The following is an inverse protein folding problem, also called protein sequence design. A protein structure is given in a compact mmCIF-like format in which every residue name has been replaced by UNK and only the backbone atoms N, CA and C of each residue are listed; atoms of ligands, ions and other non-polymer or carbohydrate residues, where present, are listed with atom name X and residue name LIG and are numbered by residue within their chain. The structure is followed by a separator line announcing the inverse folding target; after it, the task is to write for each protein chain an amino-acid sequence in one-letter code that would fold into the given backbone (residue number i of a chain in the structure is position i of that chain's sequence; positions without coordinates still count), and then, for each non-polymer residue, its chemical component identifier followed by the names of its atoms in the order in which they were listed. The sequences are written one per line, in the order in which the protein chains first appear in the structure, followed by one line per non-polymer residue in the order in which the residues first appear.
data_IF_111606276033
#
_entry.id   IF_111606276033
#
_cell.length_a   1.000
_cell.length_b   1.000
_cell.length_c   1.000
_cell.angle_alpha   90.00
_cell.angle_beta   90.00
_cell.angle_gamma   90.00
#
_symmetry.space_group_name_H-M   'P 1'
#
loop_
_entity.id
_entity.type
_entity.pdbx_description
1 polymer ?
#
# COMPACT_ATOMS: atom_id res chain seq x y z
N UNK A 1 -9.22 16.65 4.03
CA UNK A 1 -8.36 15.79 4.25
C UNK A 1 -6.76 15.51 4.16
N UNK A 2 -6.05 16.00 5.24
CA UNK A 2 -4.42 16.02 4.53
C UNK A 2 -3.83 14.90 4.50
N UNK A 3 -3.06 14.54 3.12
CA UNK A 3 -2.63 13.82 2.32
C UNK A 3 -1.56 13.21 3.53
N UNK A 4 -1.39 12.02 3.98
CA UNK A 4 -0.43 11.96 4.53
C UNK A 4 -0.28 10.23 4.22
N UNK A 5 1.12 9.84 3.96
CA UNK A 5 1.53 8.82 3.44
C UNK A 5 1.61 7.83 4.40
N UNK A 6 1.70 6.58 4.91
CA UNK A 6 1.59 6.07 5.48
C UNK A 6 3.25 5.48 5.52
N UNK A 7 3.55 4.97 4.72
CA UNK A 7 4.90 3.73 4.27
C UNK A 7 5.45 4.34 3.04
N UNK A 8 6.65 4.13 2.82
CA UNK A 8 7.72 4.66 2.18
C UNK A 8 9.31 3.77 1.97
N UNK A 9 8.98 3.32 1.01
CA UNK A 9 10.68 2.60 0.68
C UNK A 9 11.60 3.95 -0.14
N UNK A 10 13.14 3.74 0.66
CA UNK A 10 13.86 4.70 -0.06
C UNK A 10 15.40 4.61 0.00
N UNK A 11 16.06 4.68 -0.92
CA UNK A 11 17.24 4.49 -0.96
C UNK A 11 18.38 5.55 -0.38
N UNK A 12 19.19 4.90 0.84
CA UNK A 12 19.89 5.56 1.36
C UNK A 12 21.08 5.39 0.95
N UNK A 13 22.33 6.45 0.99
CA UNK A 13 23.63 6.40 0.89
C UNK A 13 24.29 4.89 1.40
N UNK A 14 24.68 4.68 -0.29
CA UNK A 14 25.68 3.32 0.39
C UNK A 14 25.24 2.09 -0.15
N UNK A 15 23.60 2.01 -1.10
CA UNK A 15 22.80 1.28 -1.58
C UNK A 15 22.10 0.92 -0.08
N UNK A 16 22.04 1.24 1.33
CA UNK A 16 20.93 1.08 2.00
C UNK A 16 19.40 1.28 2.03
N UNK A 17 18.81 0.28 1.76
CA UNK A 17 17.45 0.31 1.88
C UNK A 17 16.76 1.45 3.49
N UNK A 18 15.67 1.49 3.00
CA UNK A 18 15.03 2.17 4.43
C UNK A 18 13.29 2.16 4.02
N UNK A 19 12.86 2.00 5.57
CA UNK A 19 11.37 2.24 5.52
C UNK A 19 11.29 3.41 6.22
N UNK A 20 10.59 4.57 5.42
CA UNK A 20 9.61 5.01 6.33
C UNK A 20 8.55 5.32 6.64
N UNK A 21 8.25 5.37 7.81
CA UNK A 21 6.99 5.72 8.35
C UNK A 21 6.52 7.26 9.09
N UNK A 22 5.01 7.56 8.57
CA UNK A 22 4.96 8.60 9.70
C UNK A 22 3.48 8.84 9.89
N UNK A 23 3.88 8.94 11.30
CA UNK A 23 3.15 8.71 12.88
C UNK A 23 1.71 9.07 12.94
N UNK A 24 1.91 9.89 11.73
CA UNK A 24 0.26 10.74 11.84
C UNK A 24 -0.75 10.28 10.42
N UNK A 25 -0.54 9.07 10.16
CA UNK A 25 -1.46 8.62 9.17
C UNK A 25 -2.55 7.84 9.60
N UNK A 26 -2.52 6.64 10.58
CA UNK A 26 -3.76 6.53 11.31
C UNK A 26 -4.48 7.44 12.20
N UNK A 27 -3.87 8.64 12.77
CA UNK A 27 -4.78 9.35 13.74
C UNK A 27 -5.32 10.31 12.42
N UNK A 28 -4.72 10.29 11.50
CA UNK A 28 -5.35 11.36 10.63
C UNK A 28 -6.95 11.24 10.29
N UNK A 29 -6.86 9.78 10.02
CA UNK A 29 -8.21 8.61 9.78
C UNK A 29 -9.61 9.47 10.90
N UNK A 30 -9.05 9.80 11.64
CA UNK A 30 -10.08 10.53 12.96
C UNK A 30 -11.17 9.17 13.21
N UNK A 31 -10.48 8.17 13.47
CA UNK A 31 -11.19 6.95 14.01
C UNK A 31 -11.59 7.25 15.67
N UNK A 32 -12.70 6.28 16.41
CA UNK A 32 -12.54 5.88 17.56
C UNK A 32 -11.71 5.36 17.51
N UNK A 33 -11.15 4.95 19.41
CA UNK A 33 -10.25 4.34 19.32
C UNK A 33 -11.47 2.68 19.49
N UNK A 34 -12.54 2.60 19.80
CA UNK A 34 -13.64 1.72 20.24
C UNK A 34 -13.19 0.92 19.02
N UNK A 35 -13.39 1.46 17.74
CA UNK A 35 -13.61 0.41 16.25
C UNK A 35 -12.62 -0.23 16.35
N UNK A 36 -13.10 -1.80 15.05
CA UNK A 36 -11.69 -2.48 14.79
C UNK A 36 -12.05 -2.51 13.23
N UNK A 37 -11.00 -1.63 13.05
CA UNK A 37 -11.19 -1.11 11.02
C UNK A 37 -11.13 -2.40 9.95
N UNK A 38 -11.19 -2.52 9.35
CA UNK A 38 -11.27 -3.68 8.30
C UNK A 38 -10.72 -2.76 7.06
N UNK A 39 -9.01 -3.74 6.98
CA UNK A 39 -8.05 -2.63 5.79
C UNK A 39 -7.97 -3.55 4.47
N UNK A 40 -8.08 -2.56 3.47
CA UNK A 40 -8.34 -3.40 2.37
C UNK A 40 -7.61 -2.84 1.17
N UNK A 41 -6.10 -3.57 0.92
CA UNK A 41 -5.08 -3.74 0.18
C UNK A 41 -5.73 -3.14 -0.79
N UNK A 42 -4.69 -2.26 -2.21
CA UNK A 42 -4.88 -1.76 -3.53
C UNK A 42 -3.91 -1.88 -4.18
N UNK A 43 -3.61 -2.67 -4.89
CA UNK A 43 -2.56 -2.25 -5.43
C UNK A 43 -2.51 -2.69 -7.03
N UNK A 44 -1.70 -1.27 -7.30
CA UNK A 44 -2.02 -1.09 -8.63
C UNK A 44 -1.84 0.37 -9.09
N UNK A 45 -2.13 0.93 -10.12
CA UNK A 45 -1.82 2.22 -10.50
C UNK A 45 -3.14 3.48 -10.57
N UNK A 46 -3.21 3.74 -12.17
CA UNK A 46 -4.20 4.17 -13.00
C UNK A 46 -5.37 3.82 -12.45
N UNK A 47 -5.58 2.70 -12.66
CA UNK A 47 -7.21 1.78 -12.39
C UNK A 47 -7.46 1.71 -11.18
N UNK A 48 -6.59 1.39 -10.47
CA UNK A 48 -6.61 1.58 -8.73
C UNK A 48 -7.11 2.88 -8.65
N UNK A 49 -6.52 3.76 -8.85
CA UNK A 49 -6.96 5.59 -8.70
C UNK A 49 -7.59 5.68 -9.18
N UNK A 50 -8.46 5.39 -10.35
CA UNK A 50 -10.05 5.65 -10.73
C UNK A 50 -10.66 5.12 -9.92
N UNK A 51 -10.72 3.58 -9.35
CA UNK A 51 -11.90 3.21 -8.94
C UNK A 51 -11.94 3.61 -7.02
N UNK A 52 -10.75 4.24 -6.65
CA UNK A 52 -10.50 4.40 -5.00
C UNK A 52 -11.18 5.93 -4.92
N UNK A 53 -11.18 6.42 -6.25
CA UNK A 53 -12.16 8.04 -5.90
C UNK A 53 -13.42 7.75 -6.26
N UNK A 54 -14.25 6.56 -6.80
CA UNK A 54 -15.27 6.22 -6.61
C UNK A 54 -16.11 5.86 -5.52
N UNK A 55 -15.23 5.22 -4.56
CA UNK A 55 -14.97 4.27 -3.56
C UNK A 55 -15.88 5.90 -2.52
N UNK A 56 -14.59 6.79 -2.50
CA UNK A 56 -14.38 7.55 -1.18
C UNK A 56 -14.78 8.92 -1.23
N UNK A 57 -15.39 8.96 -2.63
CA UNK A 57 -15.84 10.16 -3.03
C UNK A 57 -14.82 11.51 -2.76
N UNK A 58 -13.75 11.57 -2.70
CA UNK A 58 -12.91 12.45 -2.30
C UNK A 58 -12.08 13.04 -3.50
N UNK A 59 -11.94 14.52 -3.44
CA UNK A 59 -10.94 15.26 -4.17
C UNK A 59 -9.59 14.61 -3.74
N UNK A 60 -9.08 14.80 -2.92
CA UNK A 60 -7.79 14.35 -2.64
C UNK A 60 -7.02 13.18 -2.89
N UNK A 61 -7.75 11.96 -3.32
CA UNK A 61 -6.86 11.09 -3.98
C UNK A 61 -6.42 11.57 -5.28
N UNK A 62 -7.30 12.24 -5.97
CA UNK A 62 -7.52 12.70 -7.46
C UNK A 62 -6.20 13.34 -7.31
N UNK A 63 -5.49 13.73 -6.63
CA UNK A 63 -4.35 14.85 -6.65
C UNK A 63 -3.03 14.43 -6.52
N UNK A 64 -3.17 13.00 -6.09
CA UNK A 64 -1.86 11.97 -6.07
C UNK A 64 -0.66 11.86 -6.82
N UNK A 65 -1.47 11.72 -7.98
CA UNK A 65 -0.71 11.37 -9.29
C UNK A 65 -0.07 9.87 -8.54
N UNK A 66 1.43 9.51 -9.61
CA UNK A 66 1.74 8.12 -9.27
C UNK A 66 2.69 8.82 -7.88
N UNK A 67 2.91 7.82 -6.50
CA UNK A 67 3.70 8.27 -5.77
C UNK A 67 4.60 7.51 -4.81
N UNK A 68 4.37 6.26 -5.69
CA UNK A 68 5.63 5.39 -5.03
C UNK A 68 5.52 5.26 -3.19
N UNK A 69 4.33 5.41 -2.53
CA UNK A 69 4.07 4.94 -1.14
C UNK A 69 2.92 4.84 -0.98
N UNK A 70 2.62 3.93 0.20
CA UNK A 70 1.50 3.89 1.27
C UNK A 70 0.32 4.48 1.38
N UNK A 71 -0.77 4.79 0.85
CA UNK A 71 -1.59 5.90 2.06
C UNK A 71 -3.02 5.46 2.49
N UNK A 72 -3.43 5.62 3.75
CA UNK A 72 -4.57 5.35 4.21
C UNK A 72 -5.49 6.26 3.67
N UNK A 73 -6.66 5.69 3.50
CA UNK A 73 -8.05 6.50 2.99
C UNK A 73 -9.21 5.77 3.62
N UNK A 74 -9.86 6.38 4.69
CA UNK A 74 -11.44 5.84 5.53
C UNK A 74 -12.15 6.06 4.51
N UNK A 75 -13.23 4.90 4.10
CA UNK A 75 -14.42 4.92 3.56
C UNK A 75 -15.57 6.07 4.19
N UNK A 76 -15.99 7.13 3.85
CA UNK A 76 -16.83 8.34 4.84
C UNK A 76 -17.96 7.57 5.15
N UNK A 77 -18.44 6.56 4.67
CA UNK A 77 -19.90 5.87 4.61
C UNK A 77 -19.85 4.67 5.81
N UNK A 78 -18.29 4.44 5.99
CA UNK A 78 -18.44 3.55 6.96
C UNK A 78 -18.19 4.07 7.99
N UNK A 79 -17.79 5.45 8.49
CA UNK A 79 -16.82 5.46 9.74
C UNK A 79 -17.78 5.43 10.80
N UNK A 80 -19.41 5.30 10.75
CA UNK A 80 -20.29 5.17 11.87
C UNK A 80 -20.36 3.71 12.44
N UNK A 81 -19.76 2.38 11.68
CA UNK A 81 -19.64 1.40 11.78
C UNK A 81 -19.13 0.09 13.04
N UNK A 82 -19.04 -0.35 13.73
CA UNK A 82 -17.90 -0.43 14.58
C UNK A 82 -17.22 -1.02 13.74
N UNK A 83 -17.00 -1.15 12.49
CA UNK A 83 -15.95 -2.22 11.70
C UNK A 83 -15.50 -1.01 10.27
N UNK A 84 -15.23 0.71 10.56
CA UNK A 84 -15.31 1.01 9.45
C UNK A 84 -13.79 0.48 8.71
N UNK A 85 -14.40 0.92 6.89
CA UNK A 85 -13.12 0.23 5.95
C UNK A 85 -12.24 1.37 6.27
N UNK A 86 -10.64 0.91 5.52
CA UNK A 86 -9.89 2.05 5.22
C UNK A 86 -9.32 0.65 4.27
N UNK A 87 -8.77 1.79 3.35
CA UNK A 87 -8.24 1.58 2.05
C UNK A 87 -6.46 1.85 2.07
N UNK A 88 -5.93 0.85 1.77
CA UNK A 88 -4.30 0.97 1.78
C UNK A 88 -4.22 1.18 0.07
N UNK A 89 -3.49 2.07 0.12
CA UNK A 89 -3.88 2.61 -1.55
C UNK A 89 -2.27 2.52 -1.47
N UNK A 90 -1.37 1.28 -2.64
CA UNK A 90 -0.48 0.69 -2.16
C UNK A 90 0.52 0.88 -3.81
N UNK A 91 1.14 1.89 -4.39
CA UNK A 91 1.71 1.81 -5.28
C UNK A 91 3.52 1.94 -4.84
N UNK A 92 3.82 1.01 -4.18
CA UNK A 92 5.38 0.86 -3.88
C UNK A 92 6.01 0.25 -4.99
N UNK A 93 5.65 -0.46 -5.88
CA UNK A 93 6.19 -1.47 -6.69
C UNK A 93 6.48 -0.62 -7.74
N UNK A 94 6.59 1.11 -8.03
CA UNK A 94 6.27 1.62 -8.85
C UNK A 94 7.94 2.43 -8.56
N UNK A 95 8.66 2.24 -9.05
CA UNK A 95 9.94 3.19 -8.90
C UNK A 95 9.98 4.25 -9.25
N UNK A 96 10.50 5.06 -7.80
CA UNK A 96 10.08 6.78 -7.70
C UNK A 96 10.95 7.56 -8.50
N UNK A 97 10.45 7.72 -9.88
CA UNK A 97 10.65 8.31 -10.93
C UNK A 97 11.59 10.19 -10.76
N UNK A 98 10.78 10.77 -9.63
CA UNK A 98 11.65 12.00 -9.55
C UNK A 98 11.57 12.61 -8.15
N UNK A 99 12.76 12.97 -7.73
CA UNK A 99 13.04 14.00 -5.94
C UNK A 99 12.18 14.93 -5.94
N UNK A 100 11.21 14.86 -6.95
CA UNK A 100 10.66 16.36 -6.38
C UNK A 100 9.23 16.51 -5.87
N UNK A 101 8.85 14.89 -5.86
CA UNK A 101 7.49 14.77 -4.59
C UNK A 101 7.95 15.45 -3.04
N UNK A 102 9.15 15.24 -2.77
CA UNK A 102 9.32 15.54 -1.01
C UNK A 102 8.97 16.48 -0.33
N UNK A 103 8.09 17.41 -1.37
CA UNK A 103 8.28 19.09 -0.90
C UNK A 103 7.12 19.27 0.34
N UNK A 104 5.97 18.03 0.10
CA UNK A 104 4.49 18.17 1.25
C UNK A 104 5.13 16.86 2.22
N UNK A 105 5.53 16.08 2.06
CA UNK A 105 5.98 15.00 3.54
C UNK A 105 6.98 15.48 3.93
N UNK A 106 7.94 16.10 3.85
CA UNK A 106 9.21 16.61 4.48
C UNK A 106 8.95 17.19 6.22
N UNK A 107 7.88 17.87 5.98
CA UNK A 107 7.97 18.35 7.78
C UNK A 107 6.68 17.54 8.35
N UNK A 108 6.32 16.43 7.79
CA UNK A 108 5.92 15.81 8.67
C UNK A 108 6.71 14.93 9.90
N UNK A 109 6.04 14.37 11.23
CA UNK A 109 7.31 13.36 11.62
C UNK A 109 7.22 12.23 11.43
N UNK A 110 8.42 11.53 10.77
CA UNK A 110 8.69 10.38 10.40
C UNK A 110 9.71 9.53 11.11
N UNK A 111 9.31 8.56 10.96
CA UNK A 111 10.55 7.33 11.67
C UNK A 111 11.10 6.88 10.77
N UNK A 112 11.84 6.20 10.46
CA UNK A 112 13.01 5.49 9.56
C UNK A 112 13.93 4.50 10.28
N UNK A 113 13.81 3.29 9.33
CA UNK A 113 14.52 1.87 9.57
C UNK A 113 15.27 1.37 8.61
N UNK A 114 16.58 1.42 8.93
CA UNK A 114 17.61 0.39 7.78
C UNK A 114 17.05 -0.68 7.86
N UNK A 115 16.88 -1.00 6.44
CA UNK A 115 16.73 -3.07 5.86
C UNK A 115 17.90 -3.45 5.72
N UNK A 116 19.05 -4.00 6.70
CA UNK A 116 20.14 -4.42 6.53
C UNK A 116 20.30 -5.62 5.98
N UNK A 117 18.98 -6.47 5.72
CA UNK A 117 18.64 -7.82 5.05
C UNK A 117 18.12 -7.59 3.43
N UNK A 118 18.33 -6.25 3.28
CA UNK A 118 17.57 -5.73 1.73
C UNK A 118 19.10 -5.08 0.88
N UNK A 119 20.10 -5.79 1.38
CA UNK A 119 21.23 -5.00 0.44
C UNK A 119 21.22 -6.03 -0.77
N UNK A 120 20.71 -7.10 -1.37
CA UNK A 120 20.90 -7.90 -2.46
C UNK A 120 19.80 -7.33 -2.98
N UNK A 121 18.52 -6.91 -2.79
CA UNK A 121 17.36 -6.71 -3.35
C UNK A 121 17.57 -5.45 -3.90
N UNK A 122 16.52 -5.30 -4.98
CA UNK A 122 15.76 -4.33 -5.55
C UNK A 122 14.91 -3.76 -5.21
N UNK A 123 14.47 -2.17 -5.82
CA UNK A 123 13.23 -1.60 -4.91
C UNK A 123 12.20 -2.49 -5.54
N UNK A 124 11.65 -3.47 -6.44
CA UNK A 124 10.48 -3.55 -6.62
C UNK A 124 10.08 -5.07 -5.51
N UNK A 125 11.37 -5.73 -5.34
CA UNK A 125 11.42 -6.75 -4.52
C UNK A 125 10.93 -6.38 -3.22
N UNK A 126 12.08 -5.52 -2.74
CA UNK A 126 12.09 -4.74 -1.43
C UNK A 126 10.34 -4.57 -1.07
N UNK A 127 9.46 -4.25 -2.23
CA UNK A 127 8.05 -3.55 -2.77
C UNK A 127 7.19 -4.97 -2.25
N UNK A 128 7.77 -5.69 -2.81
CA UNK A 128 7.10 -6.86 -2.84
C UNK A 128 7.06 -7.28 -1.49
N UNK A 129 8.15 -7.53 -0.94
CA UNK A 129 7.92 -8.24 0.74
C UNK A 129 7.72 -7.17 1.30
N UNK A 130 7.34 -6.16 1.71
CA UNK A 130 6.60 -5.10 2.17
C UNK A 130 5.02 -5.59 1.94
N UNK A 131 4.54 -5.87 0.45
CA UNK A 131 3.14 -6.33 0.64
C UNK A 131 2.94 -7.32 1.08
N UNK A 132 3.87 -8.78 1.44
CA UNK A 132 3.83 -9.83 1.69
C UNK A 132 3.82 -10.06 2.92
N UNK A 133 4.41 -8.76 3.83
CA UNK A 133 4.91 -9.20 4.98
C UNK A 133 3.99 -7.89 6.37
N UNK A 134 4.03 -7.11 5.26
CA UNK A 134 3.04 -5.96 6.16
C UNK A 134 1.57 -5.96 5.75
N UNK A 135 1.74 -5.64 4.59
CA UNK A 135 0.09 -4.90 3.94
C UNK A 135 -1.04 -6.12 3.82
N UNK A 136 -0.38 -7.52 3.46
CA UNK A 136 -1.16 -8.75 3.41
C UNK A 136 -1.27 -9.01 4.79
N UNK A 137 -0.70 -9.44 5.66
CA UNK A 137 -1.09 -9.54 7.08
C UNK A 137 -2.07 -8.65 7.52
N UNK A 138 -2.14 -7.46 7.59
CA UNK A 138 -3.13 -6.65 7.94
C UNK A 138 -4.55 -6.16 7.15
N UNK A 139 -4.35 -6.86 6.18
CA UNK A 139 -5.69 -6.50 5.33
C UNK A 139 -6.54 -8.15 5.53
N UNK A 140 -7.85 -7.58 5.66
CA UNK A 140 -9.04 -8.57 5.02
C UNK A 140 -8.88 -9.16 3.71
N UNK A 141 -8.59 -8.30 2.53
CA UNK A 141 -8.65 -8.17 1.10
C UNK A 141 -7.44 -7.72 0.87
N UNK A 142 -6.76 -8.04 -0.42
CA UNK A 142 -5.91 -7.39 -1.66
C UNK A 142 -6.69 -7.84 -2.72
N UNK A 143 -6.66 -6.18 -3.11
CA UNK A 143 -7.09 -6.38 -4.34
C UNK A 143 -5.72 -5.72 -5.89
N UNK A 144 -5.86 -7.06 -6.51
CA UNK A 144 -4.48 -6.44 -7.45
C UNK A 144 -5.18 -6.30 -9.63
N UNK A 145 -4.81 -4.82 -9.13
CA UNK A 145 -5.91 -4.37 -10.58
C UNK A 145 -4.31 -4.90 -11.94
N UNK A 146 -5.22 -5.65 -12.89
CA UNK A 146 -5.12 -6.65 -13.48
C UNK A 146 -4.13 -5.26 -14.38
N UNK A 147 -5.12 -4.50 -15.12
CA UNK A 147 -4.32 -3.52 -16.38
C UNK A 147 -3.06 -2.84 -15.98
N UNK A 148 -3.43 -2.55 -14.63
CA UNK A 148 -2.03 -1.64 -13.86
C UNK A 148 -0.93 -2.41 -13.93
N UNK A 149 -0.93 -3.72 -13.56
CA UNK A 149 -0.10 -4.43 -13.29
C UNK A 149 0.56 -5.11 -14.65
N UNK A 150 0.24 -5.76 -15.70
CA UNK A 150 0.58 -5.62 -16.79
C UNK A 150 -0.19 -7.11 -17.55
N UNK A 151 -1.51 -6.88 -17.25
CA UNK A 151 -2.83 -8.15 -17.14
C UNK A 151 -2.77 -8.91 -15.93
N UNK A 152 -3.46 -10.14 -16.13
CA UNK A 152 -3.25 -11.45 -14.89
C UNK A 152 -2.06 -11.98 -15.31
N UNK A 153 -1.08 -11.78 -16.67
CA UNK A 153 -0.31 -12.39 -16.22
C UNK A 153 1.25 -11.98 -15.78
N UNK A 154 0.54 -10.14 -15.51
CA UNK A 154 1.96 -9.16 -14.35
C UNK A 154 1.14 -9.99 -13.09
N UNK A 155 0.50 -9.84 -12.50
CA UNK A 155 -0.58 -10.29 -11.28
C UNK A 155 -0.12 -11.88 -10.58
N UNK A 156 0.36 -12.56 -11.95
CA UNK A 156 0.58 -14.33 -11.74
C UNK A 156 2.03 -14.08 -11.61
N UNK A 157 2.92 -13.44 -11.91
CA UNK A 157 4.28 -12.82 -11.88
C UNK A 157 4.32 -12.31 -10.51
N UNK A 158 3.57 -11.17 -9.87
CA UNK A 158 3.61 -10.66 -8.99
C UNK A 158 3.36 -11.61 -7.71
N UNK A 159 2.00 -12.76 -7.86
CA UNK A 159 2.07 -13.15 -6.63
C UNK A 159 2.98 -14.17 -6.85
N UNK A 160 3.46 -14.89 -7.68
CA UNK A 160 4.78 -15.68 -7.71
C UNK A 160 5.71 -14.94 -6.95
N UNK A 161 6.22 -14.31 -7.31
CA UNK A 161 7.50 -13.58 -6.35
C UNK A 161 7.06 -13.42 -5.09
N UNK A 162 6.00 -12.74 -4.54
CA UNK A 162 5.43 -13.04 -3.17
C UNK A 162 5.59 -14.23 -2.46
N UNK A 163 5.56 -15.20 -3.02
CA UNK A 163 5.36 -17.08 -2.83
C UNK A 163 7.37 -17.27 -2.84
N UNK A 164 7.86 -16.43 -3.77
CA UNK A 164 9.27 -16.78 -3.66
C UNK A 164 9.83 -16.29 -1.79
N UNK A 165 9.45 -14.81 -1.71
CA UNK A 165 9.74 -14.13 -0.72
C UNK A 165 9.38 -14.97 0.52
N UNK A 166 8.52 -15.60 0.62
CA UNK A 166 8.42 -15.93 1.59
C UNK A 166 9.15 -16.50 2.45
N UNK A 167 9.44 -16.45 3.79
CA UNK A 167 10.57 -16.98 4.42
C UNK A 167 9.87 -17.88 5.01
N UNK A 168 10.92 -18.89 5.95
CA UNK A 168 10.28 -19.75 7.04
C UNK A 168 10.18 -19.47 8.46
N UNK A 169 8.98 -19.07 8.90
CA UNK A 169 8.31 -18.63 10.32
C UNK A 169 7.73 -17.37 10.16
N UNK A 170 7.34 -16.90 9.01
CA UNK A 170 6.32 -15.97 8.22
C UNK A 170 4.89 -16.05 8.03
N UNK A 171 4.52 -17.43 8.45
CA UNK A 171 3.22 -18.39 7.70
C UNK A 171 2.06 -17.63 8.87
N UNK A 172 1.22 -16.94 8.05
CA UNK A 172 0.10 -16.16 8.30
C UNK A 172 -0.84 -17.88 8.58
N UNK A 173 -1.86 -18.19 9.72
CA UNK A 173 -2.38 -19.20 9.79
C UNK A 173 -3.42 -18.81 9.00
N UNK A 174 -4.14 -20.05 7.81
CA UNK A 174 -5.32 -19.96 6.59
C UNK A 174 -6.26 -19.14 6.67
N UNK A 175 -6.33 -18.60 8.28
CA UNK A 175 -7.47 -18.76 8.84
C UNK A 175 -7.44 -16.95 8.92
N UNK A 176 -6.31 -16.13 8.93
CA UNK A 176 -5.85 -15.05 8.88
C UNK A 176 -5.21 -14.34 7.78
N UNK A 177 -4.88 -15.19 6.32
CA UNK A 177 -4.46 -15.05 5.14
C UNK A 177 -5.69 -14.24 4.44
N UNK A 178 -5.17 -12.98 3.79
CA UNK A 178 -6.10 -11.82 3.23
C UNK A 178 -6.66 -12.75 1.84
N UNK A 179 -8.10 -12.55 1.67
CA UNK A 179 -8.55 -12.94 0.32
C UNK A 179 -7.40 -12.11 -0.82
N UNK A 180 -7.28 -12.51 -1.69
CA UNK A 180 -7.15 -12.07 -2.66
C UNK A 180 -8.16 -12.22 -4.21
N UNK A 181 -8.02 -10.53 -4.68
CA UNK A 181 -9.22 -10.15 -5.55
C UNK A 181 -8.67 -9.67 -6.69
N UNK A 182 -8.50 -10.11 -7.85
CA UNK A 182 -8.19 -9.96 -9.46
C UNK A 182 -9.47 -8.85 -9.76
N UNK A 183 -8.73 -7.32 -10.09
CA UNK A 183 -9.90 -6.68 -10.85
C UNK A 183 -9.40 -6.21 -12.35
N UNK A 184 -10.34 -6.97 -13.08
CA UNK A 184 -10.31 -6.75 -14.65
C UNK A 184 -11.19 -5.91 -14.86
N UNK A 185 -10.42 -4.92 -15.72
CA UNK A 185 -11.44 -4.34 -16.95
C UNK A 185 -12.15 -5.26 -17.70
N UNK A 186 -13.43 -5.06 -18.01
CA UNK A 186 -14.65 -5.00 -18.50
C UNK A 186 -15.09 -4.12 -19.76
N UNK A 187 -14.73 -5.02 -21.07
CA UNK A 187 -15.19 -3.78 -22.27
C UNK A 187 -17.10 -3.83 -22.47
N UNK A 188 -17.85 -3.24 -21.55
CA UNK A 188 -19.03 -3.11 -21.88
C UNK A 188 -19.53 -2.03 -23.20
#
# INVERSE_FOLDING_TARGET
MADHPWIAISLFEGDRWRVEEWTSAFPSLSLSDTQSPELIAMIGGSAKSKLLRELIATHAVSQLGPHSTVHLWAEPRSYQWDTPRIFLDCELHRERLSMTQQHHAKKLPKRHRDISWAGQYGHAEIAHILYNRVLAPLSSVVCYFASDLGGLRGVAKLLAQLLIFDMPGNRLRPDALPRALIVVDTSS
#
